data_IF_014338168328
#
_entry.id   IF_014338168328
#
_cell.length_a   1.000
_cell.length_b   1.000
_cell.length_c   1.000
_cell.angle_alpha   90.00
_cell.angle_beta   90.00
_cell.angle_gamma   90.00
#
_symmetry.space_group_name_H-M   'P 1'
#
loop_
_entity.id
_entity.type
_entity.pdbx_description
1 polymer ?
#
# COMPACT_ATOMS: atom_id res chain seq x y z
N UNK A 1 7.24 5.85 -9.71
CA UNK A 1 5.80 5.84 -9.27
C UNK A 1 5.46 4.77 -8.07
N UNK A 2 5.62 3.52 -7.60
CA UNK A 2 5.51 3.15 -6.56
C UNK A 2 4.96 4.17 -5.33
N UNK A 3 6.17 5.26 -5.32
CA UNK A 3 5.84 5.98 -3.81
C UNK A 3 4.66 7.02 -4.08
N UNK A 4 4.60 7.40 -5.35
CA UNK A 4 3.05 8.36 -5.64
C UNK A 4 2.03 7.94 -5.10
N UNK A 5 1.48 7.04 -4.82
CA UNK A 5 0.02 6.53 -4.23
C UNK A 5 0.62 6.64 -2.57
N UNK A 6 1.40 7.11 -1.88
CA UNK A 6 1.67 7.39 -0.37
C UNK A 6 1.08 8.66 0.06
N UNK A 7 0.58 8.75 1.50
CA UNK A 7 0.73 10.02 1.44
C UNK A 7 2.02 11.04 1.36
N UNK A 8 1.10 11.89 1.06
CA UNK A 8 2.61 12.56 0.50
C UNK A 8 3.20 13.48 1.45
N UNK A 9 3.03 13.53 2.96
CA UNK A 9 4.05 13.62 4.11
C UNK A 9 5.08 12.16 3.71
N UNK A 10 4.97 11.43 3.86
CA UNK A 10 5.80 10.22 3.61
C UNK A 10 6.79 10.65 2.14
N UNK A 11 6.06 11.17 0.95
CA UNK A 11 6.62 11.17 -0.26
C UNK A 11 8.07 12.52 0.12
N UNK A 12 7.18 13.82 1.00
CA UNK A 12 8.26 14.73 1.47
C UNK A 12 9.10 14.45 2.65
N UNK A 13 9.17 13.33 3.10
CA UNK A 13 10.33 13.02 3.96
C UNK A 13 11.03 12.64 3.21
N UNK A 14 11.23 11.56 2.26
CA UNK A 14 11.59 11.28 1.06
C UNK A 14 12.42 11.69 0.63
N UNK A 15 12.02 12.92 -0.39
CA UNK A 15 12.46 13.97 -0.81
C UNK A 15 13.18 14.64 -0.28
N UNK A 16 13.17 14.99 1.17
CA UNK A 16 14.36 15.71 2.48
C UNK A 16 15.62 14.60 2.48
N UNK A 17 15.38 13.60 2.37
CA UNK A 17 16.47 12.77 2.76
C UNK A 17 16.08 12.45 3.97
N UNK A 18 15.53 12.10 4.40
CA UNK A 18 14.96 11.58 5.51
C UNK A 18 14.42 9.64 5.09
N UNK A 19 14.55 9.40 6.41
CA UNK A 19 14.51 7.39 6.53
C UNK A 19 14.68 7.15 7.25
N UNK A 20 13.71 5.87 7.87
CA UNK A 20 14.47 5.45 8.99
C UNK A 20 15.15 4.16 8.28
N UNK A 21 16.01 3.59 9.61
CA UNK A 21 16.79 2.50 9.33
C UNK A 21 15.87 1.11 9.05
N UNK A 22 15.72 0.26 7.96
CA UNK A 22 14.69 -0.55 8.18
C UNK A 22 15.28 -1.98 9.07
N UNK A 23 13.99 -2.47 9.86
CA UNK A 23 14.44 -3.46 11.02
C UNK A 23 14.34 -5.01 9.50
N UNK A 24 15.33 -5.42 10.30
CA UNK A 24 15.95 -6.94 9.99
C UNK A 24 14.43 -7.23 9.26
N UNK A 25 13.29 -7.79 10.46
CA UNK A 25 12.00 -8.11 9.74
C UNK A 25 11.46 -7.67 8.49
N UNK A 26 11.36 -6.20 8.57
CA UNK A 26 11.20 -5.43 7.32
C UNK A 26 11.98 -5.98 6.01
N UNK A 27 13.23 -5.95 6.32
CA UNK A 27 14.02 -6.59 5.00
C UNK A 27 13.38 -8.14 4.42
N UNK A 28 12.99 -8.82 5.52
CA UNK A 28 12.78 -10.41 5.63
C UNK A 28 11.77 -10.70 4.47
N UNK A 29 9.78 -9.22 4.67
CA UNK A 29 9.17 -9.15 4.58
C UNK A 29 9.22 -8.41 2.83
N UNK A 30 10.12 -7.87 2.61
CA UNK A 30 10.32 -7.43 1.08
C UNK A 30 11.05 -8.84 0.08
N UNK A 31 11.97 -9.38 1.01
CA UNK A 31 12.52 -10.69 0.02
C UNK A 31 11.08 -11.92 -0.15
N UNK A 32 10.16 -11.63 1.00
CA UNK A 32 9.10 -12.86 0.98
C UNK A 32 8.28 -12.04 -0.62
N UNK A 33 8.02 -10.90 -0.54
CA UNK A 33 7.50 -10.54 -1.34
C UNK A 33 8.46 -10.44 -2.92
N UNK A 34 9.45 -10.31 -3.28
CA UNK A 34 10.43 -10.83 -4.26
C UNK A 34 10.12 -12.35 -4.81
N UNK A 35 10.35 -13.19 -3.72
CA UNK A 35 9.88 -14.36 -3.77
C UNK A 35 9.15 -15.13 -4.19
N UNK A 36 7.83 -14.45 -3.64
CA UNK A 36 6.11 -14.58 -4.44
C UNK A 36 6.31 -14.10 -5.94
N UNK A 37 6.59 -13.06 -6.12
CA UNK A 37 7.19 -12.49 -7.38
C UNK A 37 7.47 -13.90 -8.39
N UNK A 38 8.51 -14.00 -7.99
CA UNK A 38 8.80 -15.19 -8.53
C UNK A 38 8.28 -16.24 -8.75
N UNK A 39 7.50 -16.72 -7.53
CA UNK A 39 6.94 -17.98 -7.88
C UNK A 39 6.10 -17.86 -8.73
N UNK A 40 4.88 -16.99 -8.49
CA UNK A 40 3.81 -16.53 -9.71
C UNK A 40 4.36 -16.54 -11.07
N UNK A 41 5.73 -16.00 -11.26
CA UNK A 41 5.71 -16.24 -12.44
C UNK A 41 6.44 -17.22 -13.29
N UNK A 42 6.63 -18.20 -12.51
CA UNK A 42 7.06 -19.46 -12.72
C UNK A 42 5.57 -20.54 -13.12
N UNK A 43 4.80 -20.21 -12.16
CA UNK A 43 3.39 -20.70 -12.46
C UNK A 43 2.64 -20.49 -13.31
N UNK A 44 2.53 -19.37 -13.48
CA UNK A 44 2.06 -18.60 -15.18
C UNK A 44 2.92 -19.44 -16.13
N UNK A 45 3.55 -19.42 -16.02
CA UNK A 45 4.97 -19.98 -17.65
C UNK A 45 4.43 -21.57 -17.46
N UNK A 46 4.45 -22.12 -16.10
CA UNK A 46 4.37 -23.36 -15.95
C UNK A 46 2.76 -23.65 -16.82
N UNK A 47 1.99 -22.71 -16.61
CA UNK A 47 0.19 -23.00 -16.96
C UNK A 47 0.42 -22.67 -18.40
N UNK A 48 1.32 -22.22 -19.00
CA UNK A 48 1.28 -21.53 -20.48
C UNK A 48 0.46 -20.69 -20.65
N UNK A 49 0.67 -19.26 -19.30
CA UNK A 49 -0.12 -17.95 -19.54
C UNK A 49 1.10 -17.39 -20.38
N UNK A 50 0.59 -16.62 -21.73
CA UNK A 50 1.24 -15.78 -22.32
C UNK A 50 1.39 -14.36 -21.32
N UNK A 51 2.97 -13.82 -21.05
CA UNK A 51 3.31 -13.46 -20.07
C UNK A 51 4.19 -12.09 -20.84
N UNK A 52 4.32 -10.81 -20.65
CA UNK A 52 5.42 -9.96 -21.67
C UNK A 52 5.91 -8.96 -20.41
N UNK A 53 6.92 -8.38 -21.02
CA UNK A 53 7.46 -7.02 -19.78
C UNK A 53 7.26 -7.30 -18.66
N UNK A 54 7.90 -8.58 -18.08
CA UNK A 54 8.06 -9.43 -17.01
C UNK A 54 9.27 -8.28 -16.25
N UNK A 55 9.19 -7.71 -14.76
CA UNK A 55 9.86 -6.93 -14.04
C UNK A 55 10.66 -5.68 -14.85
N UNK A 56 10.12 -5.24 -16.02
CA UNK A 56 10.18 -4.00 -17.08
C UNK A 56 10.13 -2.49 -16.41
N UNK A 57 11.44 -1.90 -16.75
CA UNK A 57 11.18 -0.69 -16.55
C UNK A 57 10.56 0.11 -16.96
N UNK A 58 9.59 1.12 -16.26
CA UNK A 58 8.80 2.09 -17.33
C UNK A 58 9.02 3.55 -16.63
N UNK A 59 8.70 4.15 -17.85
CA UNK A 59 8.51 6.14 -17.36
C UNK A 59 7.38 6.55 -17.70
N UNK A 60 7.20 7.55 -16.85
CA UNK A 60 5.92 8.34 -17.19
C UNK A 60 6.45 9.66 -17.13
N UNK A 61 5.90 11.01 -18.17
CA UNK A 61 5.92 12.15 -17.85
C UNK A 61 4.94 12.39 -17.15
N UNK A 62 5.03 13.18 -15.73
CA UNK A 62 4.17 13.48 -14.68
C UNK A 62 4.46 15.24 -14.14
N UNK A 63 3.43 16.38 -15.07
CA UNK A 63 3.93 17.29 -14.85
C UNK A 63 5.15 18.12 -15.18
N UNK A 64 5.90 17.26 -16.36
CA UNK A 64 7.21 17.80 -16.83
C UNK A 64 8.12 17.19 -16.19
N UNK A 65 7.94 16.09 -14.84
CA UNK A 65 9.15 15.42 -14.66
C UNK A 65 8.98 13.85 -15.32
N UNK A 66 10.09 13.01 -15.54
CA UNK A 66 10.19 11.78 -15.72
C UNK A 66 10.00 10.85 -14.70
N UNK A 67 8.87 10.42 -14.20
CA UNK A 67 8.49 9.73 -13.24
C UNK A 67 9.19 8.10 -13.62
N UNK A 68 9.96 7.36 -13.29
CA UNK A 68 10.79 5.93 -13.24
C UNK A 68 9.67 5.07 -12.34
N UNK A 69 9.55 3.66 -12.69
CA UNK A 69 9.16 2.69 -12.32
C UNK A 69 9.34 1.20 -12.80
N UNK A 70 9.03 0.27 -12.16
CA UNK A 70 9.30 -1.23 -12.55
C UNK A 70 7.92 -1.71 -12.25
N UNK A 71 7.23 -2.09 -13.22
CA UNK A 71 6.26 -2.81 -13.87
C UNK A 71 6.65 -4.69 -13.54
N UNK A 72 5.60 -4.93 -12.54
CA UNK A 72 5.47 -6.89 -12.38
C UNK A 72 5.63 -7.58 -13.64
N UNK A 73 4.31 -7.45 -14.09
CA UNK A 73 4.19 -7.97 -15.08
C UNK A 73 2.84 -7.92 -16.06
N UNK A 74 2.96 -7.76 -18.10
CA UNK A 74 1.73 -7.98 -18.69
C UNK A 74 1.29 -9.32 -19.15
N UNK A 75 -0.32 -9.56 -18.85
CA UNK A 75 -0.95 -10.43 -18.95
C UNK A 75 -1.17 -10.23 -20.54
N UNK A 76 -1.25 -11.42 -21.31
CA UNK A 76 -1.80 -11.54 -22.65
C UNK A 76 -3.18 -12.49 -22.59
N UNK A 77 -3.89 -11.79 -22.20
CA UNK A 77 -5.00 -12.29 -21.84
C UNK A 77 -6.02 -12.85 -23.41
N UNK A 78 -6.57 -13.87 -24.09
CA UNK A 78 -7.10 -14.27 -25.45
C UNK A 78 -8.14 -13.62 -25.92
N UNK A 79 -8.98 -13.02 -24.34
CA UNK A 79 -10.05 -12.60 -24.33
C UNK A 79 -10.00 -11.04 -24.01
N UNK A 80 -9.46 -10.62 -22.96
CA UNK A 80 -9.93 -9.36 -22.31
C UNK A 80 -8.16 -8.58 -23.15
N UNK A 81 -7.31 -9.06 -23.76
CA UNK A 81 -6.33 -8.92 -24.41
C UNK A 81 -5.05 -8.07 -23.21
N UNK A 82 -4.04 -7.77 -23.65
CA UNK A 82 -2.63 -7.02 -22.64
C UNK A 82 -3.22 -6.40 -22.10
N UNK A 83 -3.24 -6.57 -20.76
CA UNK A 83 -3.35 -5.71 -19.12
C UNK A 83 -1.65 -5.73 -18.24
N UNK A 84 -1.77 -4.40 -17.80
CA UNK A 84 -0.84 -4.46 -16.76
C UNK A 84 -1.33 -4.82 -15.60
N UNK A 85 -0.49 -5.92 -15.01
CA UNK A 85 -0.90 -6.53 -13.82
C UNK A 85 0.16 -6.09 -12.50
N UNK A 86 -0.17 -6.43 -10.96
CA UNK A 86 0.91 -5.98 -9.85
C UNK A 86 0.69 -7.72 -9.26
N UNK A 87 1.96 -8.23 -8.84
CA UNK A 87 1.73 -9.12 -7.97
C UNK A 87 1.97 -8.74 -6.80
N UNK A 88 0.99 -9.26 -5.82
CA UNK A 88 1.37 -8.78 -3.81
C UNK A 88 1.42 -10.11 -3.66
N UNK A 89 1.79 -10.08 -2.36
CA UNK A 89 1.96 -11.04 -1.43
C UNK A 89 1.75 -10.57 0.06
N UNK A 90 0.05 -11.18 0.43
CA UNK A 90 -0.76 -10.93 1.48
C UNK A 90 -0.83 -11.53 2.70
N UNK A 91 -1.14 -10.84 3.83
CA UNK A 91 -1.06 -11.58 5.08
C UNK A 91 -2.75 -12.36 4.86
N UNK A 92 -2.98 -13.55 5.91
CA UNK A 92 -4.45 -13.91 5.53
C UNK A 92 -5.26 -12.51 6.00
N UNK A 93 -4.99 -11.62 6.96
CA UNK A 93 -5.86 -10.48 7.40
C UNK A 93 -6.03 -9.80 5.99
N UNK A 94 -4.68 -9.39 5.19
CA UNK A 94 -4.95 -8.59 4.35
C UNK A 94 -5.91 -9.30 2.58
N UNK A 95 -5.31 -10.41 2.48
CA UNK A 95 -5.97 -11.69 1.94
C UNK A 95 -7.07 -11.42 1.98
N UNK A 96 -8.28 -12.04 2.78
CA UNK A 96 -9.06 -12.20 3.40
C UNK A 96 -10.14 -10.34 3.75
N UNK A 97 -9.84 -9.73 4.11
CA UNK A 97 -10.40 -8.17 4.34
C UNK A 97 -9.99 -7.40 3.55
N UNK A 98 -9.19 -7.25 2.62
CA UNK A 98 -9.24 -6.46 1.49
C UNK A 98 -9.55 -7.23 0.49
N UNK A 99 -8.51 -7.97 -0.33
CA UNK A 99 -8.03 -8.58 -1.82
C UNK A 99 -9.42 -9.50 -1.55
N UNK A 100 -9.70 -10.06 -0.99
CA UNK A 100 -10.90 -10.60 -1.68
C UNK A 100 -12.39 -10.63 -1.36
N UNK A 101 -12.02 -9.45 -1.17
CA UNK A 101 -13.62 -8.55 -1.22
C UNK A 101 -12.94 -7.56 -2.78
N UNK A 102 -12.52 -7.96 -3.28
CA UNK A 102 -12.14 -7.11 -4.98
C UNK A 102 -12.09 -5.67 -4.83
N UNK A 103 -12.14 -5.27 -6.20
CA UNK A 103 -11.19 -4.39 -6.61
C UNK A 103 -12.02 -2.79 -5.52
N UNK A 104 -13.07 -2.63 -5.14
CA UNK A 104 -14.29 -1.49 -4.89
C UNK A 104 -13.70 -1.58 -3.34
N UNK A 105 -13.56 -2.66 -2.59
CA UNK A 105 -13.04 -2.79 -1.45
C UNK A 105 -11.03 -1.87 -1.22
N UNK A 106 -10.87 -1.66 -2.14
CA UNK A 106 -9.43 -1.14 -2.20
C UNK A 106 -8.98 0.21 -2.54
N UNK A 107 -10.43 0.48 -3.10
CA UNK A 107 -11.06 1.73 -2.96
C UNK A 107 -11.66 3.01 -1.95
N UNK A 108 -11.89 1.85 -1.18
CA UNK A 108 -12.03 2.70 0.59
C UNK A 108 -10.51 2.50 1.25
N UNK A 109 -9.99 1.80 1.18
CA UNK A 109 -8.94 1.49 1.98
C UNK A 109 -7.91 0.86 1.62
N UNK A 110 -7.04 2.16 0.63
CA UNK A 110 -5.64 1.76 0.19
C UNK A 110 -4.63 2.89 0.79
N UNK A 111 -4.33 2.41 1.99
CA UNK A 111 -3.08 3.28 2.79
C UNK A 111 -1.52 2.96 2.68
N UNK A 112 -1.58 2.11 1.11
CA UNK A 112 -0.22 1.60 0.47
C UNK A 112 -0.08 2.48 -1.40
N UNK A 113 -1.19 3.01 -1.69
CA UNK A 113 -1.35 3.09 -3.08
C UNK A 113 -1.47 2.81 -3.84
N UNK A 114 -1.68 1.19 -4.25
CA UNK A 114 -1.69 0.18 -4.90
C UNK A 114 -2.65 0.74 -6.14
N UNK A 115 -3.45 1.73 -5.89
CA UNK A 115 -4.79 2.03 -7.06
C UNK A 115 -4.10 2.98 -7.93
N UNK A 116 -3.07 3.55 -7.65
CA UNK A 116 -2.66 4.99 -8.11
C UNK A 116 -1.13 4.28 -8.57
N UNK A 117 -0.11 3.42 -7.76
CA UNK A 117 1.06 2.36 -8.60
C UNK A 117 0.08 1.58 -9.84
N UNK A 118 -0.72 1.11 -9.51
CA UNK A 118 -1.52 -0.04 -10.67
C UNK A 118 -1.95 0.78 -12.21
N UNK A 119 -2.27 2.34 -11.94
CA UNK A 119 -2.88 3.52 -13.08
C UNK A 119 -1.80 3.52 -13.32
N UNK A 120 -0.63 3.79 -12.78
CA UNK A 120 0.49 4.45 -13.46
C UNK A 120 1.50 3.89 -14.15
N UNK A 121 1.39 2.65 -13.74
CA UNK A 121 2.06 1.69 -14.69
C UNK A 121 1.32 0.94 -15.74
N UNK A 122 0.25 1.29 -15.81
CA UNK A 122 -0.65 0.92 -16.79
C UNK A 122 -0.58 2.40 -18.22
N UNK A 123 -0.73 3.44 -17.44
CA UNK A 123 -0.45 4.66 -18.52
C UNK A 123 0.85 4.37 -18.90
N UNK A 124 1.77 4.10 -18.33
CA UNK A 124 3.22 4.09 -18.76
C UNK A 124 3.30 3.13 -20.21
N UNK A 125 2.42 2.19 -19.90
CA UNK A 125 2.86 1.36 -21.37
C UNK A 125 1.43 1.39 -22.19
N UNK A 126 0.59 2.59 -21.94
CA UNK A 126 -0.74 2.78 -23.21
C UNK A 126 -1.52 1.53 -22.66
N UNK A 127 -1.77 0.92 -22.27
CA UNK A 127 -2.46 -0.35 -21.60
C UNK A 127 -3.82 0.37 -20.76
N UNK A 128 -4.40 -0.70 -20.31
CA UNK A 128 -5.54 -0.94 -18.98
C UNK A 128 -4.84 -1.20 -17.75
N UNK A 129 -5.15 -1.22 -16.57
CA UNK A 129 -4.74 -2.19 -15.23
C UNK A 129 -5.81 -3.55 -15.24
N UNK A 130 -5.33 -4.50 -15.41
CA UNK A 130 -5.40 -5.72 -15.43
C UNK A 130 -6.10 -6.36 -13.88
N UNK A 131 -5.17 -5.79 -12.54
CA UNK A 131 -5.90 -5.84 -11.37
C UNK A 131 -4.36 -6.36 -10.75
N UNK A 132 -4.56 -7.03 -9.68
CA UNK A 132 -3.62 -7.81 -8.91
C UNK A 132 -3.71 -9.14 -8.76
N UNK A 133 -2.54 -9.88 -8.54
CA UNK A 133 -2.38 -11.02 -8.44
C UNK A 133 -1.65 -10.73 -7.43
N UNK A 134 -2.92 -11.97 -6.01
CA UNK A 134 -2.28 -11.92 -4.61
C UNK A 134 -2.31 -13.20 -4.24
N UNK A 135 -1.52 -13.24 -3.56
CA UNK A 135 -1.00 -14.75 -2.77
C UNK A 135 -0.92 -14.64 -1.11
N UNK A 136 -1.98 -15.37 -0.85
CA UNK A 136 -1.86 -15.59 0.84
C UNK A 136 -0.41 -16.00 1.02
N UNK A 137 0.50 -14.86 1.93
CA UNK A 137 1.45 -16.47 2.37
C UNK A 137 1.62 -17.26 3.21
N UNK A 138 0.18 -17.41 3.79
CA UNK A 138 -0.01 -18.31 4.78
C UNK A 138 -0.70 -19.66 4.38
N UNK A 139 -1.55 -19.75 3.28
CA UNK A 139 -1.77 -20.32 2.80
C UNK A 139 -1.45 -20.98 1.66
N UNK A 140 -0.74 -20.21 0.69
CA UNK A 140 -0.25 -20.29 -0.64
C UNK A 140 -1.24 -20.15 -1.72
N UNK A 141 -2.75 -19.71 -1.08
CA UNK A 141 -4.17 -19.40 -2.43
C UNK A 141 -3.81 -18.43 -3.09
N UNK A 142 -3.68 -18.32 -4.07
CA UNK A 142 -3.98 -17.14 -5.21
C UNK A 142 -5.71 -16.74 -5.72
N UNK A 143 -5.19 -15.54 -5.51
CA UNK A 143 -6.64 -14.73 -6.32
C UNK A 143 -6.04 -13.84 -7.66
N UNK A 144 -6.95 -13.70 -8.18
CA UNK A 144 -7.03 -12.93 -9.41
C UNK A 144 -7.55 -11.63 -8.66
N UNK A 145 -7.14 -10.49 -8.51
CA UNK A 145 -8.16 -9.12 -8.19
C UNK A 145 -8.09 -8.42 -9.35
N UNK A 146 -9.76 -8.56 -10.40
CA UNK A 146 -9.83 -7.92 -11.42
C UNK A 146 -9.93 -6.14 -11.00
N UNK A 147 -9.25 -5.74 -11.91
CA UNK A 147 -9.95 -4.09 -12.20
C UNK A 147 -10.84 -4.28 -12.94
N UNK A 148 -11.92 -3.39 -13.35
CA UNK A 148 -13.19 -2.84 -14.10
C UNK A 148 -12.37 -2.97 -15.09
N UNK A 149 -13.38 -3.25 -16.43
CA UNK A 149 -13.29 -2.89 -17.54
C UNK A 149 -13.64 -1.25 -17.93
N UNK A 150 -14.94 -0.72 -17.24
CA UNK A 150 -14.32 0.94 -17.78
C UNK A 150 -13.84 1.52 -16.75
N UNK A 151 -12.55 1.95 -16.29
CA UNK A 151 -11.73 2.66 -15.64
C UNK A 151 -11.67 3.87 -15.68
N UNK A 152 -11.98 4.43 -17.15
CA UNK A 152 -11.41 5.79 -17.39
C UNK A 152 -11.47 7.06 -15.95
N UNK A 153 -12.51 7.16 -15.44
CA UNK A 153 -12.83 7.86 -14.41
C UNK A 153 -11.65 7.50 -12.79
N UNK A 154 -11.70 5.89 -13.02
CA UNK A 154 -10.31 6.16 -11.57
C UNK A 154 -8.98 6.25 -12.14
N UNK A 155 -8.82 5.92 -14.06
CA UNK A 155 -7.81 6.43 -14.37
C UNK A 155 -7.02 7.86 -14.08
N UNK A 156 -8.23 8.63 -14.30
CA UNK A 156 -8.17 10.21 -14.40
C UNK A 156 -8.07 10.57 -12.63
N UNK A 157 -8.71 10.13 -12.12
CA UNK A 157 -8.52 10.18 -10.39
C UNK A 157 -7.12 9.95 -9.56
N UNK A 158 -6.43 8.74 -10.36
CA UNK A 158 -5.36 8.12 -9.80
C UNK A 158 -4.06 8.79 -10.47
N UNK A 159 -4.30 9.56 -12.02
CA UNK A 159 -3.50 10.31 -12.81
C UNK A 159 -3.46 11.31 -12.07
N UNK A 160 -4.30 12.13 -11.22
CA UNK A 160 -5.03 13.88 -11.07
C UNK A 160 -3.94 13.20 -9.65
N UNK A 161 -3.90 12.78 -8.47
CA UNK A 161 -3.40 12.43 -7.65
C UNK A 161 -2.01 12.29 -7.49
N UNK A 162 -1.17 11.26 -8.44
CA UNK A 162 -0.25 11.51 -8.54
C UNK A 162 0.67 12.81 -9.23
N UNK A 163 0.05 13.51 -10.06
CA UNK A 163 0.19 15.13 -10.39
C UNK A 163 0.41 15.78 -9.18
N UNK A 164 -0.72 15.50 -8.53
CA UNK A 164 -1.03 16.63 -7.31
C UNK A 164 0.19 16.36 -6.54
N UNK A 165 0.81 15.10 -6.21
CA UNK A 165 1.86 14.70 -5.22
C UNK A 165 3.30 15.50 -6.56
N UNK A 166 3.25 15.04 -7.42
CA UNK A 166 4.90 15.43 -8.14
C UNK A 166 4.59 17.00 -8.04
N UNK A 167 3.74 17.60 -8.26
CA UNK A 167 3.72 19.21 -8.06
C UNK A 167 3.98 19.28 -6.90
N UNK A 168 3.91 18.98 -5.67
CA UNK A 168 3.89 19.74 -3.92
C UNK A 168 5.73 18.87 -3.71
N UNK A 169 5.87 17.99 -4.47
CA UNK A 169 7.48 17.59 -4.79
C UNK A 169 8.42 18.28 -4.97
N UNK A 170 8.03 18.88 -6.57
CA UNK A 170 8.46 20.10 -7.11
C UNK A 170 8.73 21.66 -6.50
N UNK A 171 7.31 21.57 -5.89
CA UNK A 171 7.26 22.85 -4.93
C UNK A 171 8.32 23.64 -3.60
N UNK A 172 9.08 22.35 -3.51
CA UNK A 172 9.57 22.13 -2.08
C UNK A 172 8.60 22.10 -1.08
N UNK A 173 7.59 22.38 -1.25
CA UNK A 173 6.34 21.99 0.11
C UNK A 173 6.24 20.90 1.16
N UNK A 174 6.31 21.27 2.25
CA UNK A 174 6.02 20.47 3.94
C UNK A 174 5.43 21.63 4.59
N UNK A 175 5.38 20.47 5.17
CA UNK A 175 4.38 20.45 6.42
C UNK A 175 4.84 21.13 7.63
N UNK A 176 4.11 22.58 8.06
CA UNK A 176 4.37 23.00 9.35
C UNK A 176 3.75 21.68 10.50
N UNK A 177 2.92 20.69 10.50
CA UNK A 177 3.02 19.94 11.54
C UNK A 177 2.28 18.55 10.74
N UNK A 178 2.49 17.39 11.45
CA UNK A 178 2.30 16.46 10.96
C UNK A 178 0.43 16.30 10.48
N UNK A 179 0.44 15.74 9.24
CA UNK A 179 -0.93 15.71 8.47
C UNK A 179 -2.46 14.67 9.24
N UNK A 180 -1.80 13.87 9.31
CA UNK A 180 -2.15 12.76 9.98
C UNK A 180 -2.10 12.33 11.70
N UNK A 181 -2.82 13.06 12.15
CA UNK A 181 -3.22 13.41 13.36
C UNK A 181 -3.30 11.92 14.10
N UNK A 182 -2.62 11.71 15.77
CA UNK A 182 -3.37 10.74 16.25
C UNK A 182 -4.58 10.45 16.89
N UNK A 183 -5.31 9.25 16.77
CA UNK A 183 -6.76 8.85 17.04
C UNK A 183 -6.66 8.53 18.04
N UNK A 184 -8.12 8.87 18.45
CA UNK A 184 -8.53 8.60 20.27
C UNK A 184 -8.96 6.95 19.90
N UNK A 185 -8.06 5.82 21.02
CA UNK A 185 -8.14 4.75 21.03
C UNK A 185 -9.75 4.41 22.16
N UNK A 186 -10.27 3.37 21.39
CA UNK A 186 -11.97 3.24 21.75
C UNK A 186 -12.15 1.54 21.31
N UNK A 187 -12.95 1.38 22.14
CA UNK A 187 -13.60 0.14 21.96
C UNK A 187 -15.05 -0.04 22.23
N UNK A 188 -16.01 -0.78 21.59
CA UNK A 188 -17.56 -0.99 21.82
C UNK A 188 -17.73 -1.86 22.39
N UNK A 189 -18.85 -1.80 23.36
CA UNK A 189 -19.25 -2.49 24.63
C UNK A 189 -21.09 -2.29 24.31
N UNK A 190 -21.54 -3.61 24.08
CA UNK A 190 -23.00 -2.97 23.86
C UNK A 190 -23.16 -2.01 22.63
N UNK A 191 -22.75 -1.94 21.98
CA UNK A 191 -22.87 -1.15 20.70
C UNK A 191 -22.56 0.20 20.93
N UNK A 192 -21.77 0.55 22.23
CA UNK A 192 -21.57 2.45 22.65
C UNK A 192 -20.07 2.23 22.67
N UNK A 193 -19.74 3.22 22.00
CA UNK A 193 -18.23 3.43 21.57
C UNK A 193 -17.63 4.48 23.40
N UNK A 194 -16.66 3.27 24.28
CA UNK A 194 -15.88 3.51 25.32
C UNK A 194 -14.38 3.90 25.15
N UNK A 195 -14.13 5.21 25.21
CA UNK A 195 -12.43 5.82 25.07
C UNK A 195 -11.68 5.49 26.23
N UNK A 196 -10.18 4.98 25.65
CA UNK A 196 -9.47 4.49 26.82
C UNK A 196 -8.86 5.76 27.60
N UNK A 197 -8.77 6.50 26.63
CA UNK A 197 -8.00 7.70 27.11
C UNK A 197 -6.56 8.08 26.08
N UNK A 198 -6.41 7.13 25.41
CA UNK A 198 -5.24 6.79 24.93
C UNK A 198 -5.15 7.80 23.45
N UNK A 199 -4.39 7.86 22.75
CA UNK A 199 -3.75 7.89 21.54
C UNK A 199 -2.92 7.15 20.51
N UNK A 200 -3.36 6.48 19.78
CA UNK A 200 -3.28 5.77 18.34
C UNK A 200 -2.54 6.36 17.71
N UNK A 201 -1.19 5.80 17.14
CA UNK A 201 -0.70 6.55 15.71
C UNK A 201 -2.13 6.18 14.75
N UNK A 202 -2.33 7.06 13.73
CA UNK A 202 -2.90 6.83 12.20
C UNK A 202 -2.70 5.71 11.94
N UNK A 203 -3.48 4.98 11.07
CA UNK A 203 -3.27 3.34 10.17
C UNK A 203 -1.99 3.78 9.28
N UNK A 204 -2.21 4.55 8.67
CA UNK A 204 -0.91 4.97 7.95
C UNK A 204 0.56 5.56 8.88
N UNK A 205 0.79 6.08 9.68
CA UNK A 205 1.74 5.98 10.31
C UNK A 205 2.44 4.77 10.97
N UNK A 206 1.69 4.06 11.28
CA UNK A 206 2.18 2.96 11.90
C UNK A 206 2.98 2.18 10.94
N UNK A 207 2.39 2.41 9.80
CA UNK A 207 3.73 1.58 8.79
C UNK A 207 4.68 2.31 7.79
N UNK A 208 4.91 3.68 8.29
CA UNK A 208 5.41 4.42 8.03
C UNK A 208 6.97 4.92 8.42
N UNK A 209 7.89 4.46 7.74
CA UNK A 209 9.08 4.77 7.61
C UNK A 209 9.55 6.02 8.53
N UNK A 210 8.69 7.06 8.41
CA UNK A 210 8.72 8.17 8.87
C UNK A 210 8.42 8.53 9.97
N UNK A 211 7.44 7.75 10.52
CA UNK A 211 6.83 7.91 11.60
C UNK A 211 7.52 8.54 13.07
N UNK A 212 8.88 8.47 13.19
CA UNK A 212 10.18 9.05 14.66
C UNK A 212 10.07 10.68 13.90
N UNK A 213 10.69 10.88 13.08
CA UNK A 213 10.11 12.34 12.81
C UNK A 213 8.96 12.99 13.17
N UNK A 214 8.23 12.79 12.59
CA UNK A 214 6.51 13.10 13.13
C UNK A 214 6.14 13.16 14.25
N UNK A 215 7.12 11.75 15.07
CA UNK A 215 6.21 11.17 16.21
C UNK A 215 7.61 11.06 16.96
N UNK A 216 7.78 12.02 17.22
CA UNK A 216 9.65 10.98 18.10
C UNK A 216 9.29 10.73 19.33
N UNK A 217 8.09 11.37 20.25
CA UNK A 217 7.73 10.56 21.49
C UNK A 217 6.86 8.90 21.65
N UNK A 218 6.01 8.45 20.13
CA UNK A 218 5.60 7.50 19.95
C UNK A 218 6.16 6.35 20.66
N UNK A 219 5.41 5.37 20.89
CA UNK A 219 6.17 4.10 21.54
C UNK A 219 5.34 3.05 21.07
N UNK A 220 5.54 1.77 21.09
CA UNK A 220 5.33 0.99 20.75
C UNK A 220 4.59 -0.53 21.61
N UNK A 221 3.34 -0.27 21.95
CA UNK A 221 3.24 -1.32 23.15
C UNK A 221 1.84 -2.13 22.66
N UNK A 222 2.10 -3.13 23.69
CA UNK A 222 0.55 -4.50 23.38
C UNK A 222 -0.95 -3.19 23.45
N UNK A 223 -1.31 -3.87 22.09
CA UNK A 223 -2.83 -3.04 21.88
C UNK A 223 -3.73 -3.18 23.49
N UNK A 224 -3.88 -2.26 24.39
CA UNK A 224 -4.67 -2.01 25.54
C UNK A 224 -6.30 -2.66 25.20
N UNK A 225 -6.39 -2.39 24.05
CA UNK A 225 -8.32 -2.73 23.80
C UNK A 225 -8.13 -4.05 23.88
N UNK A 226 -6.99 -4.40 23.22
CA UNK A 226 -7.12 -6.35 22.63
C UNK A 226 -7.53 -6.90 23.26
N UNK A 227 -8.47 -8.37 23.30
CA UNK A 227 -8.79 -9.19 23.98
C UNK A 227 -7.90 -10.67 24.14
N UNK A 228 -6.96 -10.49 22.70
CA UNK A 228 -6.11 -11.51 22.10
C UNK A 228 -5.37 -11.96 23.12
N UNK A 229 -4.85 -13.16 23.63
CA UNK A 229 -4.06 -13.65 24.47
C UNK A 229 -2.52 -13.69 23.91
N UNK A 230 -2.17 -13.04 22.71
CA UNK A 230 -1.25 -12.37 22.92
C UNK A 230 -1.26 -11.56 21.53
N UNK A 231 -1.64 -10.24 22.23
CA UNK A 231 -2.11 -8.88 22.22
C UNK A 231 -0.85 -8.63 21.01
N UNK A 232 -1.85 -8.29 19.11
CA UNK A 232 -1.11 -7.32 18.69
C UNK A 232 -0.35 -5.76 19.41
N UNK A 233 0.54 -5.48 18.70
CA UNK A 233 1.05 -4.77 18.87
C UNK A 233 1.05 -3.10 18.15
N UNK A 234 0.74 -1.92 19.08
CA UNK A 234 -0.02 -0.72 18.39
C UNK A 234 1.08 0.40 18.56
N UNK A 235 1.33 1.42 17.87
CA UNK A 235 1.81 2.85 18.09
C UNK A 235 1.58 3.42 18.77
N UNK A 236 1.47 4.18 20.10
CA UNK A 236 0.89 5.13 20.81
C UNK A 236 1.76 6.59 20.80
N UNK A 237 0.77 7.44 20.59
CA UNK A 237 1.60 8.46 20.69
C UNK A 237 1.07 9.38 22.48
N UNK A 238 -0.07 9.06 22.60
CA UNK A 238 -0.18 8.82 23.97
C UNK A 238 -0.67 7.42 24.99
N UNK A 239 -0.01 7.26 25.82
CA UNK A 239 -0.54 5.41 26.58
C UNK A 239 -0.53 6.51 27.83
N UNK A 240 -1.82 6.20 28.73
CA UNK A 240 -2.07 5.92 29.99
C UNK A 240 -2.96 4.53 30.50
N UNK A 241 -1.53 3.88 31.15
CA UNK A 241 -1.81 2.60 31.40
C UNK A 241 -2.53 3.34 32.53
N UNK A 242 -3.83 2.24 32.42
CA UNK A 242 -4.49 2.24 33.25
C UNK A 242 -5.03 0.60 32.66
N UNK A 243 -4.41 -0.35 33.76
CA UNK A 243 -5.30 -1.76 33.42
C UNK A 243 -6.65 -1.57 33.35
N UNK A 244 -7.11 -2.44 32.31
CA UNK A 244 -8.29 -1.88 32.09
C UNK A 244 -9.16 -3.85 33.10
#
# INVERSE_FOLDING_TARGET
MSGLGRPLCQQVHGRDGKYEEMTYNSILRFLIGDLVECAVMAILKGADIKTSDAQSKCALNIGGENVKGSLDIILDDPVDGKKVWDIKSASPYSYNMKFAKGYEALKEDDPFGYLVQGHLYAESKGMDFGGWIVVDKSSGEIQFVKAPDDQEEDREKYLGKAAEAVEALMSNFTFKKPPLQPEDECFTVKGEKIYTGNKLLNKQCTFCGYKKYCWPKAIQYDKVTSRAKNKPLAWYHTLKVKEI
#
